data_IF_201626135929
#
_entry.id   IF_201626135929
#
_cell.length_a   1.000
_cell.length_b   1.000
_cell.length_c   1.000
_cell.angle_alpha   90.00
_cell.angle_beta   90.00
_cell.angle_gamma   90.00
#
_symmetry.space_group_name_H-M   'P 1'
#
loop_
_entity.id
_entity.type
_entity.pdbx_description
1 polymer ?
#
# COMPACT_ATOMS: atom_id res chain seq x y z
N UNK A 1 -21.46 -12.49 11.38
CA UNK A 1 -20.42 -13.41 11.94
C UNK A 1 -19.65 -14.12 10.72
N UNK A 2 -20.16 -15.11 9.94
CA UNK A 2 -19.42 -15.27 8.70
C UNK A 2 -18.63 -14.79 7.96
N UNK A 3 -18.58 -13.59 7.88
CA UNK A 3 -17.85 -12.52 6.65
C UNK A 3 -16.38 -12.34 7.37
N UNK A 4 -16.43 -12.54 8.87
CA UNK A 4 -15.17 -11.99 9.57
C UNK A 4 -14.43 -13.16 9.82
N UNK A 5 -14.55 -14.72 9.93
CA UNK A 5 -14.10 -15.50 9.79
C UNK A 5 -12.96 -15.84 8.75
N UNK A 6 -13.86 -15.45 7.66
CA UNK A 6 -13.30 -15.59 5.91
C UNK A 6 -12.06 -14.72 6.27
N UNK A 7 -12.18 -13.74 6.68
CA UNK A 7 -11.29 -12.36 6.88
C UNK A 7 -9.76 -13.00 7.54
N UNK A 8 -10.45 -13.61 8.71
CA UNK A 8 -9.57 -13.88 9.31
C UNK A 8 -8.55 -14.96 9.05
N UNK A 9 -9.59 -15.96 8.32
CA UNK A 9 -8.24 -17.23 7.56
C UNK A 9 -7.60 -16.63 6.23
N UNK A 10 -7.87 -15.93 5.36
CA UNK A 10 -7.30 -15.23 4.58
C UNK A 10 -6.17 -14.68 5.52
N UNK A 11 -6.45 -13.68 6.68
CA UNK A 11 -5.24 -13.10 7.18
C UNK A 11 -4.24 -13.89 7.72
N UNK A 12 -4.61 -15.06 8.09
CA UNK A 12 -3.70 -15.87 8.61
C UNK A 12 -2.79 -16.57 7.60
N UNK A 13 -3.31 -16.55 6.41
CA UNK A 13 -3.45 -17.03 5.26
C UNK A 13 -1.75 -16.72 4.71
N UNK A 14 -2.11 -14.76 4.92
CA UNK A 14 -1.25 -14.46 4.17
C UNK A 14 0.57 -13.94 5.11
N UNK A 15 -0.31 -14.05 6.35
CA UNK A 15 0.96 -14.18 7.65
C UNK A 15 1.84 -15.25 7.40
N UNK A 16 1.19 -16.61 6.93
CA UNK A 16 2.12 -17.74 6.95
C UNK A 16 2.54 -17.90 6.21
N UNK A 17 2.47 -17.24 4.54
CA UNK A 17 3.10 -17.42 3.19
C UNK A 17 4.02 -15.91 3.43
N UNK A 18 3.96 -14.70 4.08
CA UNK A 18 5.16 -13.74 4.52
C UNK A 18 5.09 -13.29 5.66
N UNK A 19 5.78 -14.09 6.26
CA UNK A 19 5.88 -13.84 8.05
C UNK A 19 6.30 -12.27 8.36
N UNK A 20 6.94 -11.66 7.85
CA UNK A 20 7.22 -10.48 7.66
C UNK A 20 6.94 -9.19 6.73
N UNK A 21 5.86 -9.34 6.54
CA UNK A 21 4.71 -8.49 6.06
C UNK A 21 3.90 -8.07 7.15
N UNK A 22 4.13 -6.80 7.87
CA UNK A 22 3.25 -6.48 8.56
C UNK A 22 2.00 -5.95 8.40
N UNK A 23 1.53 -5.83 6.91
CA UNK A 23 0.11 -5.14 6.64
C UNK A 23 -0.92 -6.42 6.82
N UNK A 24 -0.37 -7.48 6.84
CA UNK A 24 -0.77 -9.14 6.69
C UNK A 24 -1.29 -9.55 8.37
N UNK A 25 -0.44 -8.70 8.96
CA UNK A 25 -0.83 -8.70 10.53
C UNK A 25 -1.99 -7.61 10.90
N UNK A 26 -1.89 -6.36 9.86
CA UNK A 26 -2.68 -5.07 10.28
C UNK A 26 -4.05 -6.00 9.48
N UNK A 27 -4.55 -6.29 8.56
CA UNK A 27 -5.55 -7.40 8.20
C UNK A 27 -5.72 -8.26 9.02
N UNK A 28 -5.30 -9.10 9.73
CA UNK A 28 -5.37 -9.71 11.06
C UNK A 28 -5.99 -9.53 11.81
N UNK A 29 -5.17 -8.02 12.73
CA UNK A 29 -5.41 -7.31 13.81
C UNK A 29 -7.38 -6.65 12.94
N UNK A 30 -7.70 -6.24 12.61
CA UNK A 30 -9.03 -5.83 11.82
C UNK A 30 -9.58 -6.87 11.88
N UNK A 31 -9.61 -8.05 11.72
CA UNK A 31 -10.42 -9.27 11.47
C UNK A 31 -10.69 -9.25 13.60
N UNK A 32 -9.89 -9.36 13.98
CA UNK A 32 -10.22 -10.04 15.28
C UNK A 32 -10.79 -8.96 16.00
N UNK A 33 -10.32 -7.26 15.84
CA UNK A 33 -11.39 -6.34 16.25
C UNK A 33 -12.37 -6.46 15.77
N UNK A 34 -13.51 -7.00 14.08
CA UNK A 34 -14.56 -7.03 13.82
C UNK A 34 -14.94 -8.13 14.57
N UNK A 35 -14.73 -8.91 15.13
CA UNK A 35 -14.74 -10.21 16.37
C UNK A 35 -14.86 -9.84 17.41
N UNK A 36 -14.60 -8.35 17.93
CA UNK A 36 -14.74 -8.05 19.08
C UNK A 36 -13.23 -8.86 20.12
N UNK A 37 -12.16 -9.54 19.56
CA UNK A 37 -11.69 -9.99 20.23
C UNK A 37 -10.71 -8.90 20.25
N UNK A 38 -10.08 -8.30 21.22
CA UNK A 38 -9.32 -7.11 21.58
C UNK A 38 -7.68 -7.59 22.17
N UNK A 39 -7.86 -8.86 22.38
CA UNK A 39 -6.79 -9.12 22.81
C UNK A 39 -5.74 -10.23 21.56
N UNK A 40 -6.59 -10.58 21.01
CA UNK A 40 -6.14 -11.64 19.84
C UNK A 40 -5.50 -10.24 18.81
N UNK A 41 -6.38 -9.13 18.52
CA UNK A 41 -6.07 -7.78 17.81
C UNK A 41 -5.15 -7.13 18.46
N UNK A 42 -4.57 -6.78 19.25
CA UNK A 42 -3.33 -6.62 19.77
C UNK A 42 -2.10 -7.29 19.35
N UNK A 43 -2.86 -8.99 20.05
CA UNK A 43 -1.31 -9.81 19.76
C UNK A 43 -0.95 -10.02 18.00
N UNK A 44 -1.67 -9.76 16.97
CA UNK A 44 -2.00 -9.39 15.65
C UNK A 44 -0.86 -8.43 15.10
N UNK A 45 -1.41 -6.84 16.09
CA UNK A 45 -0.21 -5.89 15.56
C UNK A 45 0.87 -6.65 16.39
N UNK A 46 0.98 -6.50 17.28
CA UNK A 46 2.53 -6.67 18.12
C UNK A 46 3.08 -7.28 17.07
N UNK A 47 2.76 -8.63 16.36
CA UNK A 47 3.81 -9.45 15.64
C UNK A 47 4.03 -8.80 14.20
N UNK A 48 2.85 -8.00 13.95
CA UNK A 48 3.70 -7.13 12.82
C UNK A 48 4.50 -6.43 12.88
N UNK A 49 4.25 -5.29 13.98
CA UNK A 49 5.27 -4.28 14.25
C UNK A 49 6.94 -5.02 14.49
N UNK A 50 7.36 -5.99 14.79
CA UNK A 50 8.83 -6.35 14.63
C UNK A 50 9.27 -7.90 14.76
N UNK A 51 10.53 -8.18 13.82
CA UNK A 51 10.79 -9.58 13.96
C UNK A 51 12.07 -9.57 14.76
N UNK A 52 12.81 -8.36 15.39
CA UNK A 52 13.57 -8.11 16.34
C UNK A 52 13.76 -8.01 17.77
N UNK A 53 12.70 -8.09 18.22
CA UNK A 53 12.69 -8.02 19.89
C UNK A 53 12.46 -9.58 20.45
N UNK A 54 13.67 -10.16 21.48
CA UNK A 54 13.31 -11.00 21.24
C UNK A 54 12.14 -11.32 22.95
N UNK A 55 11.99 -12.25 22.79
CA UNK A 55 10.93 -12.85 23.78
C UNK A 55 11.06 -12.54 25.19
N UNK A 56 10.28 -11.66 26.02
CA UNK A 56 10.34 -11.24 27.77
C UNK A 56 10.75 -10.10 28.22
N UNK A 57 9.96 -9.71 28.01
CA UNK A 57 9.76 -8.42 29.33
C UNK A 57 8.47 -7.22 29.49
N UNK A 58 7.18 -8.33 29.68
CA UNK A 58 6.34 -7.17 30.17
C UNK A 58 6.51 -6.80 31.35
N UNK A 59 6.74 -5.38 31.72
CA UNK A 59 6.46 -4.65 32.45
C UNK A 59 5.61 -3.71 32.31
N UNK A 60 4.57 -3.59 33.45
CA UNK A 60 3.36 -2.99 33.52
C UNK A 60 3.64 -1.93 33.12
N UNK A 61 2.66 -0.87 32.57
CA UNK A 61 2.53 0.79 32.13
C UNK A 61 2.36 0.83 30.64
N UNK A 62 0.88 1.31 30.52
CA UNK A 62 -0.13 2.37 29.84
C UNK A 62 1.19 3.72 29.91
N UNK A 63 1.44 3.38 28.39
CA UNK A 63 2.43 4.65 28.15
C UNK A 63 2.02 4.75 26.69
N UNK A 64 0.80 5.09 26.54
CA UNK A 64 0.52 5.82 25.34
C UNK A 64 1.46 6.99 24.88
N UNK A 65 2.70 6.67 24.84
CA UNK A 65 3.31 8.29 24.29
C UNK A 65 3.03 8.57 23.38
N UNK A 66 2.15 9.53 22.60
CA UNK A 66 1.23 9.71 21.66
C UNK A 66 2.57 10.13 20.21
N UNK A 67 2.38 8.92 19.37
CA UNK A 67 3.09 8.68 18.24
C UNK A 67 2.79 10.47 17.43
N UNK A 68 4.42 10.87 17.39
CA UNK A 68 4.45 12.22 16.83
C UNK A 68 4.36 11.58 15.82
N UNK A 69 3.54 12.21 14.65
CA UNK A 69 3.08 11.74 12.86
C UNK A 69 4.31 12.21 12.32
N UNK A 70 4.86 11.66 12.31
CA UNK A 70 6.34 11.63 11.72
C UNK A 70 7.06 9.82 11.55
N UNK A 71 6.43 8.78 11.26
CA UNK A 71 7.03 7.67 11.00
C UNK A 71 7.49 8.16 9.39
N UNK A 72 8.56 8.36 9.04
CA UNK A 72 9.22 7.68 8.00
C UNK A 72 8.41 6.85 6.53
N UNK A 73 7.57 6.47 6.85
CA UNK A 73 7.39 5.11 5.85
C UNK A 73 6.39 5.65 4.78
N UNK A 74 6.56 6.60 4.40
CA UNK A 74 6.28 6.91 2.98
C UNK A 74 6.52 5.82 1.92
N UNK A 75 7.50 5.18 2.33
CA UNK A 75 7.61 4.10 1.47
C UNK A 75 7.17 2.75 1.66
N UNK A 76 6.27 2.61 0.83
CA UNK A 76 5.86 0.97 0.92
C UNK A 76 6.46 0.32 0.34
N UNK A 77 7.10 -0.61 0.91
CA UNK A 77 7.81 -2.02 0.29
C UNK A 77 6.68 -3.19 -0.75
N UNK A 78 5.66 -2.77 -0.93
CA UNK A 78 5.18 -3.63 -1.60
C UNK A 78 5.68 -3.36 -3.23
N UNK A 79 6.36 -4.06 -3.32
CA UNK A 79 6.82 -4.19 -4.74
C UNK A 79 5.77 -4.27 -5.74
N UNK A 80 5.31 -4.07 -7.03
CA UNK A 80 4.31 -4.52 -7.66
C UNK A 80 4.22 -5.50 -7.89
N UNK A 81 2.72 -5.85 -7.81
CA UNK A 81 2.21 -6.93 -7.91
C UNK A 81 2.72 -7.36 -9.64
N UNK A 82 3.67 -8.26 -9.66
CA UNK A 82 4.07 -8.66 -10.97
C UNK A 82 3.32 -9.85 -11.34
N UNK A 83 2.00 -9.80 -11.51
CA UNK A 83 0.86 -10.49 -11.82
C UNK A 83 0.64 -10.26 -13.13
N UNK A 84 0.90 -10.94 -14.31
CA UNK A 84 0.30 -11.14 -15.73
C UNK A 84 -0.76 -10.99 -15.84
N UNK A 85 -1.50 -11.71 -14.78
CA UNK A 85 -2.93 -11.37 -14.56
C UNK A 85 -3.56 -10.01 -14.90
N UNK A 86 -3.80 -9.96 -16.14
CA UNK A 86 -4.55 -8.66 -16.43
C UNK A 86 -6.15 -8.71 -15.98
N UNK A 87 -6.21 -8.70 -14.27
CA UNK A 87 -7.34 -8.01 -13.73
C UNK A 87 -7.94 -7.06 -14.08
N UNK A 88 -8.64 -7.39 -15.59
CA UNK A 88 -9.76 -5.70 -16.00
C UNK A 88 -11.01 -6.00 -15.31
N UNK A 89 -10.73 -5.43 -13.68
CA UNK A 89 -11.14 -4.98 -12.77
C UNK A 89 -12.81 -3.14 -13.14
N UNK A 90 -13.16 -3.63 -14.06
CA UNK A 90 -14.63 -3.25 -14.45
C UNK A 90 -15.33 -2.55 -13.51
N UNK A 91 -14.94 -3.40 -12.16
CA UNK A 91 -15.81 -2.75 -10.49
C UNK A 91 -13.77 -2.26 -9.82
N UNK A 92 -14.43 -0.74 -9.61
CA UNK A 92 -13.51 -0.19 -9.63
C UNK A 92 -13.10 -1.01 -7.97
N UNK A 93 -12.48 -0.60 -6.86
CA UNK A 93 -12.40 -1.41 -5.31
C UNK A 93 -12.80 -0.32 -3.96
N UNK A 94 -13.33 -0.82 -3.16
CA UNK A 94 -13.52 -0.28 -2.38
C UNK A 94 -12.95 0.00 -1.35
N UNK A 95 -12.72 1.05 -0.57
CA UNK A 95 -11.55 1.88 0.50
C UNK A 95 -10.94 0.25 0.93
N UNK A 96 -12.05 -0.56 1.86
CA UNK A 96 -11.34 -1.34 2.75
C UNK A 96 -10.23 -2.84 1.79
N UNK A 97 -10.67 -2.49 0.16
CA UNK A 97 -9.17 -2.75 -0.52
C UNK A 97 -8.43 -2.74 -1.02
N UNK A 98 -8.18 -0.64 -0.64
CA UNK A 98 -7.39 0.22 -0.88
C UNK A 98 -6.18 0.54 0.23
N UNK A 99 -5.01 -0.44 -0.10
CA UNK A 99 -4.12 -0.88 0.65
C UNK A 99 -2.81 0.70 0.57
N UNK A 100 -3.34 1.44 -0.10
CA UNK A 100 -2.31 2.63 -0.50
C UNK A 100 -2.79 4.21 -0.62
N UNK A 101 -2.58 4.79 0.79
CA UNK A 101 -2.84 6.23 0.79
C UNK A 101 -1.75 7.09 1.46
N UNK A 102 -2.22 8.54 0.83
CA UNK A 102 -0.79 9.39 1.13
C UNK A 102 -1.20 10.62 1.24
N UNK A 103 -1.03 11.49 2.13
CA UNK A 103 -1.16 12.99 2.02
C UNK A 103 -0.25 13.33 1.01
N UNK A 104 0.65 12.89 0.33
CA UNK A 104 1.12 13.74 -1.27
C UNK A 104 1.72 12.94 -1.84
N UNK A 105 2.98 12.18 -1.47
CA UNK A 105 3.41 10.80 -2.77
C UNK A 105 3.43 9.74 -1.92
N UNK A 106 4.04 8.81 -2.95
CA UNK A 106 3.47 7.04 -2.89
C UNK A 106 4.99 6.81 -3.56
N UNK A 107 5.40 5.83 -3.41
CA UNK A 107 6.77 5.26 -4.34
C UNK A 107 6.45 3.75 -3.77
N UNK A 108 7.37 2.88 -4.80
CA UNK A 108 7.76 1.43 -5.25
C UNK A 108 8.90 1.02 -5.73
N UNK A 109 9.93 -0.26 -4.36
CA UNK A 109 11.18 -0.61 -4.84
C UNK A 109 10.77 -2.03 -6.13
N UNK A 110 10.96 -1.58 -7.25
CA UNK A 110 11.23 -2.75 -7.99
C UNK A 110 12.23 -3.68 -8.07
N UNK A 111 13.13 -3.97 -6.88
CA UNK A 111 14.10 -4.64 -6.14
C UNK A 111 15.77 -4.56 -7.37
N UNK A 112 15.01 -4.36 -8.01
CA UNK A 112 16.30 -4.12 -9.62
C UNK A 112 16.07 -2.85 -9.85
N UNK A 113 16.69 -2.47 -11.26
CA UNK A 113 16.74 -1.71 -12.20
C UNK A 113 16.07 -2.91 -13.44
N UNK A 114 15.19 -2.10 -13.75
CA UNK A 114 14.03 -3.25 -14.91
C UNK A 114 13.58 -1.85 -16.00
N UNK A 115 13.65 -2.22 -17.02
CA UNK A 115 12.81 -1.75 -18.09
C UNK A 115 11.02 -1.57 -17.94
N UNK A 116 10.58 -0.72 -17.44
CA UNK A 116 8.95 -0.43 -16.98
C UNK A 116 8.46 0.08 -18.77
N UNK A 117 7.68 -0.53 -19.35
CA UNK A 117 7.24 -0.75 -20.54
C UNK A 117 5.76 0.12 -20.23
N UNK A 118 4.90 0.01 -19.29
CA UNK A 118 3.68 0.57 -18.56
C UNK A 118 3.78 0.02 -17.06
N UNK A 119 2.44 0.87 -16.82
CA UNK A 119 1.89 0.96 -15.53
C UNK A 119 0.36 1.02 -15.20
N UNK A 120 -0.19 0.14 -14.53
CA UNK A 120 -1.46 0.45 -14.19
C UNK A 120 -1.91 0.52 -13.14
N UNK A 121 -2.53 1.38 -12.85
CA UNK A 121 -3.35 2.07 -12.17
C UNK A 121 -4.64 2.20 -12.06
N UNK A 122 -5.37 1.45 -10.02
CA UNK A 122 -6.59 1.28 -10.11
C UNK A 122 -7.41 2.31 -8.96
N UNK A 123 -8.29 3.31 -9.50
CA UNK A 123 -8.75 3.95 -8.06
C UNK A 123 -9.64 3.35 -7.74
N UNK A 124 -10.60 4.27 -6.58
CA UNK A 124 -11.99 3.83 -5.40
C UNK A 124 -13.03 3.57 -6.17
N UNK A 125 -14.08 3.32 -6.30
CA UNK A 125 -15.32 2.94 -6.37
C UNK A 125 -16.18 3.52 -5.63
N UNK A 126 -16.42 3.76 -4.39
CA UNK A 126 -17.07 4.01 -3.81
C UNK A 126 -17.38 5.63 -3.61
N UNK A 127 -15.90 6.42 -3.30
CA UNK A 127 -16.46 8.00 -3.22
C UNK A 127 -14.67 8.41 -3.98
N UNK A 128 -14.72 9.49 -3.51
CA UNK A 128 -13.24 10.16 -3.42
C UNK A 128 -12.47 9.71 -5.00
N UNK A 129 -13.15 9.86 -6.34
CA UNK A 129 -12.15 9.49 -6.95
C UNK A 129 -11.02 10.19 -7.56
N UNK A 130 -11.50 11.64 -7.03
CA UNK A 130 -10.72 12.57 -7.34
C UNK A 130 -9.18 12.55 -6.40
N UNK A 131 -8.92 12.03 -5.77
CA UNK A 131 -7.74 11.53 -5.05
C UNK A 131 -6.51 10.71 -6.06
N UNK A 132 -6.94 10.51 -7.01
CA UNK A 132 -6.34 9.63 -8.30
C UNK A 132 -6.13 10.71 -9.27
N UNK A 133 -6.52 11.63 -9.28
CA UNK A 133 -5.98 12.63 -10.78
C UNK A 133 -5.21 13.85 -10.00
N UNK A 134 -4.51 14.29 -11.41
CA UNK A 134 -3.46 15.05 -11.58
C UNK A 134 -2.09 14.82 -11.00
N UNK A 135 -1.94 13.15 -11.08
CA UNK A 135 -0.83 12.41 -10.25
C UNK A 135 0.67 12.87 -11.34
N UNK A 136 1.67 12.98 -10.55
CA UNK A 136 2.88 12.86 -11.73
C UNK A 136 3.72 11.44 -11.46
N UNK A 137 4.09 10.43 -12.43
CA UNK A 137 5.22 9.48 -12.19
C UNK A 137 6.21 9.71 -12.62
N UNK A 138 7.01 9.94 -11.36
CA UNK A 138 8.50 9.34 -11.83
C UNK A 138 8.87 8.39 -11.73
N UNK A 139 10.15 7.82 -12.29
CA UNK A 139 10.67 6.78 -12.35
C UNK A 139 12.47 7.07 -12.53
N UNK A 140 13.06 6.37 -11.52
CA UNK A 140 14.55 6.18 -11.94
C UNK A 140 15.37 5.26 -10.74
N UNK A 141 16.57 5.70 -10.13
CA UNK A 141 17.30 5.08 -9.45
C UNK A 141 17.49 5.46 -7.88
N UNK A 142 17.25 6.62 -7.69
CA UNK A 142 17.15 7.36 -6.58
C UNK A 142 15.71 6.83 -5.54
N UNK A 143 16.55 6.51 -4.21
CA UNK A 143 15.23 5.82 -3.35
C UNK A 143 15.34 6.63 -2.31
N UNK A 144 13.58 6.56 -1.62
CA UNK A 144 13.27 7.06 -0.63
C UNK A 144 12.57 8.61 -1.08
N UNK A 145 12.66 8.85 -2.74
CA UNK A 145 12.18 10.73 -2.66
C UNK A 145 12.18 10.62 -4.00
N UNK A 146 11.03 11.10 -4.61
CA UNK A 146 10.59 11.43 -5.98
C UNK A 146 11.70 12.42 -6.85
N UNK A 147 12.25 13.16 -5.59
CA UNK A 147 13.25 14.48 -6.03
C UNK A 147 14.35 13.90 -6.77
N UNK A 148 14.75 14.11 -7.76
CA UNK A 148 15.85 13.66 -8.54
C UNK A 148 15.50 12.47 -8.91
N UNK A 149 14.84 11.85 -9.16
CA UNK A 149 14.28 10.60 -10.51
C UNK A 149 13.55 11.85 -11.82
N UNK A 150 13.24 11.05 -12.71
CA UNK A 150 12.86 11.39 -14.14
C UNK A 150 11.25 11.50 -14.05
N UNK A 151 10.77 12.49 -14.46
CA UNK A 151 9.42 12.60 -14.32
C UNK A 151 8.83 11.82 -16.05
N UNK A 152 8.36 10.32 -15.60
CA UNK A 152 7.67 10.11 -16.96
C UNK A 152 6.89 10.21 -17.19
N UNK A 153 6.01 10.37 -16.34
CA UNK A 153 4.33 11.21 -16.53
C UNK A 153 3.61 12.35 -16.21
N UNK A 154 3.01 13.07 -16.67
CA UNK A 154 2.46 13.95 -15.89
C UNK A 154 0.82 14.13 -16.14
N UNK A 155 0.32 14.84 -15.18
CA UNK A 155 -1.37 14.77 -15.64
C UNK A 155 -1.97 13.81 -15.69
N UNK A 156 -1.84 12.30 -14.98
CA UNK A 156 -2.13 11.05 -14.41
C UNK A 156 -3.59 11.63 -14.24
N UNK A 157 -5.07 10.97 -14.57
CA UNK A 157 -6.25 11.42 -14.28
C UNK A 157 -7.07 9.60 -14.18
N UNK A 158 -7.29 9.09 -13.55
CA UNK A 158 -7.84 7.58 -13.14
C UNK A 158 -8.97 7.95 -13.15
N UNK A 159 -10.14 7.29 -14.03
CA UNK A 159 -11.60 7.53 -13.73
C UNK A 159 -12.07 6.73 -12.37
N UNK A 160 -13.18 6.84 -11.56
CA UNK A 160 -13.90 5.67 -10.73
C UNK A 160 -13.97 4.57 -11.55
N UNK A 161 -13.91 3.13 -11.13
CA UNK A 161 -14.24 1.92 -11.52
C UNK A 161 -13.62 1.65 -13.15
N UNK A 162 -12.53 2.36 -13.76
CA UNK A 162 -11.92 2.00 -14.04
C UNK A 162 -10.00 2.07 -13.90
N UNK A 163 -9.66 0.99 -14.58
CA UNK A 163 -7.70 0.46 -14.78
C UNK A 163 -6.91 1.20 -15.40
N UNK A 164 -6.30 2.17 -15.36
CA UNK A 164 -5.63 2.73 -16.65
C UNK A 164 -4.72 2.48 -16.67
N UNK A 165 -4.19 2.43 -17.74
CA UNK A 165 -3.18 1.88 -18.67
C UNK A 165 -2.01 3.02 -19.00
N UNK A 166 -0.70 3.33 -18.00
CA UNK A 166 0.02 4.45 -18.60
C UNK A 166 1.35 3.87 -19.50
N UNK A 167 1.53 4.41 -20.88
CA UNK A 167 2.84 3.73 -21.09
C UNK A 167 4.05 5.01 -20.13
N UNK A 168 5.15 4.40 -20.26
CA UNK A 168 6.53 4.35 -19.46
C UNK A 168 7.60 4.47 -20.42
N UNK A 169 8.05 3.19 -20.86
CA UNK A 169 9.37 3.39 -21.74
C UNK A 169 10.38 4.02 -21.42
N UNK A 170 10.64 3.63 -19.98
CA UNK A 170 11.92 4.34 -19.30
C UNK A 170 12.18 2.81 -18.55
N UNK A 171 13.32 3.07 -18.15
CA UNK A 171 14.73 2.43 -17.31
C UNK A 171 14.50 2.87 -15.67
N UNK A 172 14.61 2.23 -14.63
CA UNK A 172 14.51 2.46 -13.38
C UNK A 172 14.51 1.60 -12.17
N UNK A 173 14.33 1.84 -11.05
CA UNK A 173 14.20 0.97 -9.81
C UNK A 173 13.12 1.25 -9.03
N UNK A 174 13.07 2.60 -9.32
CA UNK A 174 12.06 2.88 -8.02
C UNK A 174 10.97 4.03 -8.85
N UNK A 175 9.53 3.49 -8.92
CA UNK A 175 8.55 4.56 -8.79
C UNK A 175 8.29 5.21 -7.83
N UNK A 176 7.50 6.54 -8.61
CA UNK A 176 7.10 7.31 -7.63
C UNK A 176 5.95 7.89 -8.09
N UNK A 177 4.50 7.91 -7.48
CA UNK A 177 3.41 8.91 -7.61
C UNK A 177 3.46 10.05 -6.46
N UNK A 178 3.24 10.93 -6.94
CA UNK A 178 3.25 12.24 -6.57
C UNK A 178 1.81 13.02 -7.20
N UNK A 179 1.01 13.81 -5.88
CA UNK A 179 0.13 14.52 -5.90
C UNK A 179 0.21 15.91 -5.18
N UNK A 180 0.40 16.97 -5.94
CA UNK A 180 0.35 18.24 -4.95
C UNK A 180 -0.88 18.86 -4.85
N UNK A 181 -1.55 18.15 -4.15
CA UNK A 181 -2.86 18.72 -3.75
C UNK A 181 -3.05 18.24 -1.98
N UNK A 182 -3.98 19.07 -1.56
CA UNK A 182 -4.21 18.76 0.07
C UNK A 182 -5.13 17.93 -0.04
N UNK A 183 -5.68 17.25 -1.01
CA UNK A 183 -6.76 15.99 -0.38
C UNK A 183 -6.00 14.76 -0.46
N UNK A 184 -4.54 14.78 -0.84
CA UNK A 184 -4.01 13.69 -0.49
C UNK A 184 -3.88 12.78 -1.67
N UNK A 185 -3.37 11.67 -1.63
CA UNK A 185 -3.36 10.62 -2.76
C UNK A 185 -3.66 9.11 -2.70
N UNK A 186 -4.60 8.62 -3.27
CA UNK A 186 -4.85 6.94 -3.12
C UNK A 186 -4.95 6.63 -4.31
N UNK A 187 -4.42 5.06 -4.25
CA UNK A 187 -4.24 4.20 -5.32
C UNK A 187 -4.39 2.56 -4.74
N UNK A 188 -5.54 2.23 -5.24
CA UNK A 188 -5.88 0.45 -4.83
C UNK A 188 -5.27 -0.18 -5.04
N UNK A 189 -4.91 -0.43 -6.30
CA UNK A 189 -4.38 -1.18 -6.96
C UNK A 189 -2.98 -0.42 -8.18
N UNK A 190 -1.56 -0.85 -7.77
CA UNK A 190 -0.37 -0.43 -8.89
C UNK A 190 0.28 -2.17 -9.19
N UNK A 191 0.49 -2.20 -10.64
CA UNK A 191 0.76 -2.68 -11.31
C UNK A 191 2.16 -2.35 -12.20
N UNK A 192 3.04 -3.09 -12.55
CA UNK A 192 4.23 -2.79 -13.35
C UNK A 192 4.26 -3.86 -14.62
N UNK A 193 4.62 -3.36 -15.78
CA UNK A 193 5.13 -4.45 -17.16
C UNK A 193 5.67 -3.68 -18.19
#
# INVERSE_FOLDING_TARGET
>A
MEKFERALRDANECVRLQPTWAKGYSRQAAAFLSMGDLQAARDACMRGLCPSFPRGEWSLGLDLEPENSQDSSLFDKQAPVSDLSYADSTTGRPWAECGQYTSQWWGVDLGSEVYVRYVRLQNRNDCCAERLTDVDIYLGSTAETYTGNALVKSDVSVLSNVMLEVEINALGRYIYLNRPSAAGLTVCKFYVG
#
